data_IF_350357418531
#
_entry.id   IF_350357418531
#
_cell.length_a   1.000
_cell.length_b   1.000
_cell.length_c   1.000
_cell.angle_alpha   90.00
_cell.angle_beta   90.00
_cell.angle_gamma   90.00
#
_symmetry.space_group_name_H-M   'P 1'
#
loop_
_entity.id
_entity.type
_entity.pdbx_description
1 polymer ?
#
# COMPACT_ATOMS: atom_id res chain seq x y z
N UNK A 1 13.84 18.80 2.31
CA UNK A 1 13.51 18.07 0.67
C UNK A 1 14.15 17.69 0.24
N UNK A 2 15.11 16.71 0.10
CA UNK A 2 16.26 16.17 -0.81
C UNK A 2 15.87 15.54 -2.32
N UNK A 3 16.45 16.37 -2.92
CA UNK A 3 16.21 16.01 -4.08
C UNK A 3 17.07 14.40 -4.81
N UNK A 4 16.40 13.53 -5.32
CA UNK A 4 16.94 12.17 -5.70
C UNK A 4 17.06 11.33 -7.10
N UNK A 5 17.51 10.93 -7.61
CA UNK A 5 17.54 11.13 -9.10
C UNK A 5 18.05 8.79 -8.97
N UNK A 6 17.06 7.76 -9.99
CA UNK A 6 16.79 6.42 -9.81
C UNK A 6 17.72 6.48 -11.25
N UNK A 7 18.38 5.56 -11.46
CA UNK A 7 19.03 5.42 -12.92
C UNK A 7 18.66 4.10 -13.38
N UNK A 8 18.60 3.12 -12.57
CA UNK A 8 18.18 1.86 -12.94
C UNK A 8 16.53 1.33 -13.10
N UNK A 9 16.38 1.17 -14.35
CA UNK A 9 14.93 1.04 -14.78
C UNK A 9 14.90 -0.36 -15.49
N UNK A 10 13.72 -0.85 -15.41
CA UNK A 10 13.74 -1.86 -16.38
C UNK A 10 11.92 -0.98 -17.45
N UNK A 11 11.70 -1.60 -18.62
CA UNK A 11 10.58 -0.82 -19.38
C UNK A 11 9.68 -2.24 -20.15
N UNK A 12 8.66 -2.04 -19.79
CA UNK A 12 7.84 -2.97 -20.27
C UNK A 12 6.48 -2.75 -21.15
N UNK A 13 6.87 -3.30 -22.33
CA UNK A 13 5.59 -3.09 -23.09
C UNK A 13 3.68 -3.12 -22.38
N UNK A 14 2.61 -2.58 -22.51
CA UNK A 14 1.93 -2.49 -21.71
C UNK A 14 0.88 -1.87 -22.58
N UNK A 15 -0.09 -2.66 -23.62
CA UNK A 15 -0.64 -1.64 -24.46
C UNK A 15 -2.14 -1.10 -23.70
N UNK A 16 -2.99 -0.22 -24.17
CA UNK A 16 -3.98 0.12 -23.16
C UNK A 16 -3.55 0.87 -22.48
N UNK A 17 -5.17 1.91 -21.93
CA UNK A 17 -4.87 2.49 -20.70
C UNK A 17 -5.66 1.85 -19.33
N UNK A 18 -5.03 2.14 -18.10
CA UNK A 18 -5.33 1.50 -17.27
C UNK A 18 -6.14 2.41 -15.63
N UNK A 19 -6.71 1.44 -15.16
CA UNK A 19 -7.35 2.13 -13.81
C UNK A 19 -6.12 2.05 -12.86
N UNK A 20 -6.20 3.24 -12.29
CA UNK A 20 -4.56 3.02 -10.73
C UNK A 20 -5.11 1.74 -9.83
N UNK A 21 -6.13 1.06 -9.39
CA UNK A 21 -6.35 0.21 -8.66
C UNK A 21 -6.39 -1.02 -9.69
N UNK A 22 -6.24 -1.07 -11.14
CA UNK A 22 -5.65 -2.13 -12.44
C UNK A 22 -4.16 -2.59 -12.45
N UNK A 23 -3.32 -1.85 -11.26
CA UNK A 23 -1.91 -2.05 -10.85
C UNK A 23 -1.64 -2.62 -9.84
N UNK A 24 -1.14 -3.50 -9.82
CA UNK A 24 -0.76 -4.27 -9.15
C UNK A 24 0.85 -5.21 -8.73
N UNK A 25 1.16 -5.87 -7.47
CA UNK A 25 2.68 -6.49 -6.99
C UNK A 25 2.03 -7.18 -6.18
N UNK A 26 3.04 -8.75 -6.24
CA UNK A 26 2.43 -10.12 -5.99
C UNK A 26 2.45 -11.25 -6.30
N UNK A 27 3.14 -12.39 -5.50
CA UNK A 27 3.31 -13.61 -5.64
C UNK A 27 2.19 -14.75 -6.43
N UNK A 28 2.16 -14.33 -8.15
CA UNK A 28 1.03 -14.61 -8.50
C UNK A 28 0.99 -16.54 -8.79
N UNK A 29 2.49 -16.94 -9.02
CA UNK A 29 2.69 -18.31 -9.37
C UNK A 29 3.02 -18.88 -8.42
N UNK A 30 3.07 -18.92 -6.67
CA UNK A 30 3.43 -19.33 -5.62
C UNK A 30 4.60 -19.64 -5.59
N UNK A 31 5.93 -18.91 -6.15
CA UNK A 31 7.26 -19.44 -5.76
C UNK A 31 8.29 -18.74 -4.81
N UNK A 32 7.09 -17.66 -4.34
CA UNK A 32 7.82 -16.55 -3.53
C UNK A 32 8.63 -15.53 -3.78
N UNK A 33 8.56 -14.94 -5.17
CA UNK A 33 8.82 -14.14 -6.06
C UNK A 33 7.80 -13.56 -6.43
N UNK A 34 7.95 -12.07 -6.08
CA UNK A 34 6.78 -11.32 -6.79
C UNK A 34 6.40 -10.35 -8.10
N UNK A 35 5.36 -11.15 -8.88
CA UNK A 35 5.53 -10.32 -10.53
C UNK A 35 4.24 -9.19 -10.41
N UNK A 36 4.45 -7.97 -11.50
CA UNK A 36 3.87 -7.12 -11.68
C UNK A 36 2.69 -7.79 -12.40
N UNK A 37 1.35 -6.97 -11.83
CA UNK A 37 0.23 -7.84 -12.41
C UNK A 37 -0.84 -5.77 -12.87
N UNK A 38 -0.94 -6.40 -14.46
CA UNK A 38 -1.54 -4.72 -14.89
C UNK A 38 -2.82 -5.63 -15.94
N UNK A 39 -4.05 -4.97 -15.87
CA UNK A 39 -5.03 -4.97 -16.89
C UNK A 39 -5.36 -3.62 -17.10
N UNK A 40 -5.80 -3.71 -18.57
CA UNK A 40 -6.45 -2.15 -19.26
C UNK A 40 -7.88 -2.25 -19.53
N UNK A 41 -8.22 -1.17 -20.20
CA UNK A 41 -9.60 -0.79 -20.00
C UNK A 41 -10.22 -1.50 -21.36
N UNK A 42 -9.13 -2.78 -22.38
CA UNK A 42 -9.67 -3.28 -23.31
C UNK A 42 -10.00 -4.40 -22.98
N UNK A 43 -9.72 -5.01 -21.52
CA UNK A 43 -10.22 -6.32 -20.67
C UNK A 43 -8.97 -7.28 -21.05
N UNK A 44 -7.66 -7.15 -21.31
CA UNK A 44 -6.69 -7.77 -21.17
C UNK A 44 -5.75 -7.29 -19.84
N UNK A 45 -5.15 -8.66 -19.60
CA UNK A 45 -4.83 -8.83 -17.82
C UNK A 45 -3.53 -9.21 -18.55
N UNK A 46 -1.81 -8.75 -18.00
CA UNK A 46 -1.01 -9.01 -18.11
C UNK A 46 -0.20 -8.98 -16.54
N UNK A 47 0.80 -10.07 -16.68
CA UNK A 47 1.60 -10.84 -15.89
C UNK A 47 2.92 -10.37 -16.37
N UNK A 48 4.02 -10.03 -15.64
CA UNK A 48 5.26 -9.76 -15.92
C UNK A 48 6.07 -10.32 -14.77
N UNK A 49 7.47 -10.95 -15.56
CA UNK A 49 8.18 -12.03 -14.40
C UNK A 49 9.20 -11.38 -14.94
N UNK A 50 10.35 -11.35 -14.14
CA UNK A 50 11.95 -10.63 -14.20
C UNK A 50 12.22 -9.82 -14.42
N UNK A 51 12.82 -9.66 -16.12
CA UNK A 51 13.50 -8.93 -16.90
C UNK A 51 12.82 -8.96 -18.17
N UNK A 52 12.31 -9.93 -18.49
CA UNK A 52 11.47 -10.09 -20.02
C UNK A 52 10.62 -8.63 -20.03
N UNK A 53 11.03 -8.16 -20.87
CA UNK A 53 10.18 -6.89 -21.75
C UNK A 53 8.69 -6.86 -21.91
N UNK A 54 8.53 -8.79 -22.47
CA UNK A 54 7.37 -9.18 -22.63
C UNK A 54 6.56 -9.46 -21.20
N UNK A 55 5.18 -9.58 -21.58
CA UNK A 55 4.45 -9.99 -20.51
C UNK A 55 4.53 -12.03 -20.48
N UNK A 56 5.02 -12.28 -19.55
CA UNK A 56 5.16 -14.09 -18.90
C UNK A 56 3.67 -14.42 -19.31
N UNK A 57 2.48 -13.70 -18.76
CA UNK A 57 1.16 -14.48 -18.95
C UNK A 57 0.05 -13.34 -19.55
N UNK A 58 -0.64 -13.97 -20.33
CA UNK A 58 -1.71 -13.01 -20.86
C UNK A 58 -3.32 -13.41 -20.82
N UNK A 59 -4.35 -12.67 -20.35
CA UNK A 59 -5.23 -13.41 -20.09
C UNK A 59 -6.76 -12.01 -21.27
N UNK A 60 -7.11 -12.27 -21.80
CA UNK A 60 -8.25 -10.76 -23.15
C UNK A 60 -9.67 -11.39 -22.71
N UNK A 61 -10.62 -10.76 -23.31
CA UNK A 61 -11.91 -11.15 -23.42
C UNK A 61 -12.44 -11.00 -21.76
N UNK A 62 -11.47 -10.35 -20.73
CA UNK A 62 -12.03 -9.71 -19.50
C UNK A 62 -13.17 -9.30 -19.11
N UNK A 63 -13.38 -8.40 -19.94
CA UNK A 63 -14.29 -6.79 -19.58
C UNK A 63 -13.56 -5.70 -19.31
N UNK A 64 -13.92 -4.39 -18.84
CA UNK A 64 -13.26 -3.31 -18.52
C UNK A 64 -12.44 -3.28 -17.60
N UNK A 65 -11.45 -3.85 -16.95
CA UNK A 65 -10.73 -3.84 -15.46
C UNK A 65 -10.55 -3.29 -15.35
N UNK A 66 -11.63 -3.01 -13.96
CA UNK A 66 -10.83 -1.74 -12.61
C UNK A 66 -10.28 -2.20 -11.83
N UNK A 67 -10.39 -2.91 -11.15
CA UNK A 67 -9.61 -3.79 -10.08
C UNK A 67 -8.86 -5.55 -10.06
N UNK A 68 -7.34 -5.43 -9.82
CA UNK A 68 -6.85 -6.50 -9.43
C UNK A 68 -6.16 -6.67 -8.27
N UNK A 69 -5.80 -7.56 -7.93
CA UNK A 69 -5.30 -8.13 -6.18
C UNK A 69 -4.75 -9.57 -6.56
N UNK A 70 -3.84 -9.49 -5.18
CA UNK A 70 -3.09 -10.96 -5.42
C UNK A 70 -2.73 -11.29 -3.55
N UNK A 71 -3.93 -12.48 -3.59
CA UNK A 71 -3.69 -12.85 -2.23
C UNK A 71 -4.44 -14.14 -2.12
N UNK A 72 -4.13 -14.67 -0.87
CA UNK A 72 -4.68 -16.02 -0.67
C UNK A 72 -6.67 -15.88 -0.69
N UNK A 73 -7.25 -15.56 -1.55
CA UNK A 73 -9.15 -15.20 -1.47
C UNK A 73 -9.57 -16.71 -1.01
N UNK A 74 -8.90 -17.50 -1.51
CA UNK A 74 -10.25 -18.83 -1.38
C UNK A 74 -8.94 -19.80 0.14
N UNK A 75 -8.47 -18.82 0.81
CA UNK A 75 -8.19 -19.22 2.30
C UNK A 75 -7.52 -20.55 1.76
N UNK A 76 -6.68 -21.58 1.13
CA UNK A 76 -5.92 -22.47 0.87
C UNK A 76 -4.15 -22.47 0.94
N UNK A 77 -4.31 -21.23 1.66
CA UNK A 77 -2.48 -20.83 1.60
C UNK A 77 -2.21 -20.78 0.43
N UNK A 78 -2.78 -20.13 -0.79
CA UNK A 78 -1.61 -20.18 -2.10
C UNK A 78 -2.79 -18.62 -2.82
N UNK A 79 -1.75 -17.68 -3.04
CA UNK A 79 -1.82 -16.46 -3.61
C UNK A 79 -2.73 -16.97 -5.38
N UNK A 80 -3.58 -16.29 -5.43
CA UNK A 80 -4.49 -16.22 -6.65
C UNK A 80 -4.41 -14.77 -7.16
N UNK A 81 -4.89 -14.35 -8.58
CA UNK A 81 -4.90 -13.45 -9.61
C UNK A 81 -6.24 -13.18 -9.55
N UNK A 82 -7.01 -12.35 -8.92
CA UNK A 82 -8.34 -11.60 -8.93
C UNK A 82 -8.62 -10.58 -9.90
N UNK A 83 -9.77 -10.30 -10.81
CA UNK A 83 -9.57 -9.57 -11.44
C UNK A 83 -11.24 -9.13 -11.51
N UNK A 84 -11.79 -7.76 -11.73
CA UNK A 84 -12.58 -7.15 -11.50
C UNK A 84 -13.30 -5.83 -12.67
N UNK A 85 -13.61 -6.61 -13.26
CA UNK A 85 -14.42 -5.58 -14.05
C UNK A 85 -15.56 -4.57 -14.27
N UNK A 86 -15.90 -3.66 -14.81
CA UNK A 86 -16.54 -2.45 -14.72
C UNK A 86 -17.97 -2.77 -14.70
N UNK A 87 -18.46 -4.26 -15.98
CA UNK A 87 -19.28 -4.88 -15.69
C UNK A 87 -19.71 -5.80 -14.83
N UNK A 88 -18.92 -6.15 -13.79
CA UNK A 88 -19.56 -6.88 -12.51
C UNK A 88 -18.84 -8.28 -12.78
N UNK A 89 -18.00 -8.78 -13.37
CA UNK A 89 -17.83 -10.18 -13.84
C UNK A 89 -16.44 -10.06 -12.90
N UNK A 90 -16.64 -11.00 -11.70
CA UNK A 90 -14.55 -11.45 -11.02
C UNK A 90 -14.31 -13.02 -11.80
N UNK A 91 -13.13 -12.54 -12.59
CA UNK A 91 -12.24 -13.44 -12.54
C UNK A 91 -11.00 -14.01 -11.73
N UNK A 92 -10.80 -15.32 -11.40
CA UNK A 92 -9.88 -16.18 -10.57
C UNK A 92 -9.09 -16.63 -10.91
N UNK A 93 -7.82 -16.86 -11.45
CA UNK A 93 -6.64 -17.23 -12.03
C UNK A 93 -5.69 -17.99 -10.82
N UNK A 94 -5.58 -19.35 -10.99
CA UNK A 94 -4.55 -19.72 -10.77
C UNK A 94 -3.49 -20.16 -11.53
N UNK A 95 -2.51 -19.34 -11.64
CA UNK A 95 -1.30 -18.93 -12.67
C UNK A 95 -0.65 -19.85 -11.87
N UNK A 96 0.21 -21.10 -13.03
CA UNK A 96 1.35 -22.33 -12.42
C UNK A 96 2.30 -21.52 -12.94
N UNK A 97 3.75 -21.74 -12.61
CA UNK A 97 5.05 -21.38 -13.08
C UNK A 97 5.40 -22.23 -14.05
N UNK A 98 6.43 -22.47 -14.50
CA UNK A 98 6.82 -22.96 -16.01
C UNK A 98 7.58 -24.08 -16.23
N UNK A 99 7.41 -24.57 -14.68
CA UNK A 99 7.77 -26.43 -14.35
C UNK A 99 6.32 -26.97 -14.64
N UNK A 100 5.18 -27.03 -15.22
CA UNK A 100 4.06 -27.74 -15.56
C UNK A 100 3.35 -27.61 -16.93
N UNK A 101 4.04 -28.21 -17.75
CA UNK A 101 3.96 -28.92 -19.11
C UNK A 101 3.02 -27.27 -20.15
N UNK A 102 5.07 -27.42 -21.33
CA UNK A 102 4.97 -27.26 -22.72
C UNK A 102 4.30 -26.23 -23.14
N UNK A 103 5.08 -25.70 -24.41
CA UNK A 103 4.75 -25.45 -25.69
C UNK A 103 4.68 -23.54 -25.84
N UNK A 104 5.65 -23.35 -26.63
CA UNK A 104 5.56 -21.81 -26.39
C UNK A 104 3.99 -21.02 -27.06
N UNK A 105 3.96 -19.58 -27.08
CA UNK A 105 3.34 -18.43 -27.11
C UNK A 105 2.03 -18.94 -26.83
N UNK A 106 1.18 -20.15 -27.01
CA UNK A 106 -0.16 -20.46 -26.47
C UNK A 106 0.61 -20.68 -24.85
N UNK A 107 1.62 -21.31 -24.55
CA UNK A 107 1.59 -21.57 -22.89
C UNK A 107 1.62 -19.98 -21.98
N UNK A 108 1.66 -18.64 -22.60
CA UNK A 108 1.55 -17.27 -22.54
C UNK A 108 0.18 -16.86 -22.08
N UNK A 109 -0.93 -17.69 -22.32
CA UNK A 109 -2.29 -17.23 -22.23
C UNK A 109 -3.01 -18.34 -21.36
N UNK A 110 -3.31 -17.25 -20.45
CA UNK A 110 -4.10 -17.75 -18.74
C UNK A 110 -5.45 -17.45 -19.53
N UNK A 111 -6.58 -18.56 -18.42
CA UNK A 111 -7.62 -18.59 -18.60
C UNK A 111 -8.08 -18.75 -16.96
N UNK A 112 -9.13 -17.74 -16.79
CA UNK A 112 -10.04 -17.95 -15.50
C UNK A 112 -10.08 -19.31 -15.02
N UNK A 113 -9.22 -19.76 -13.72
CA UNK A 113 -9.99 -20.80 -13.09
C UNK A 113 -11.55 -21.16 -12.32
N UNK A 114 -12.27 -19.67 -12.43
CA UNK A 114 -13.46 -19.37 -11.70
C UNK A 114 -13.78 -17.77 -12.21
N UNK A 115 -15.24 -17.72 -12.52
CA UNK A 115 -15.96 -16.78 -12.94
C UNK A 115 -17.59 -16.68 -12.40
N UNK A 116 -17.55 -15.68 -11.37
CA UNK A 116 -18.60 -14.72 -10.78
C UNK A 116 -18.78 -13.34 -10.85
N UNK A 117 -20.19 -13.47 -11.43
CA UNK A 117 -20.99 -11.96 -11.12
C UNK A 117 -21.30 -11.61 -10.08
N UNK A 118 -20.44 -10.56 -9.48
CA UNK A 118 -20.38 -9.70 -8.54
C UNK A 118 -21.45 -8.30 -9.32
N UNK A 119 -21.84 -7.53 -7.95
CA UNK A 119 -22.18 -6.13 -8.31
C UNK A 119 -21.14 -5.10 -9.85
N UNK A 120 -22.19 -4.29 -10.19
CA UNK A 120 -21.04 -3.55 -11.36
C UNK A 120 -20.34 -2.50 -10.58
N UNK A 121 -19.39 -1.71 -11.39
CA UNK A 121 -19.05 -0.49 -10.96
C UNK A 121 -17.39 -0.75 -9.82
N UNK A 122 -17.36 -1.53 -9.53
CA UNK A 122 -16.42 -1.95 -8.64
C UNK A 122 -15.21 -0.97 -9.28
N UNK A 123 -14.75 -0.04 -7.99
CA UNK A 123 -13.48 1.08 -8.21
C UNK A 123 -12.29 1.20 -7.50
N UNK A 124 -12.55 0.25 -5.65
CA UNK A 124 -11.12 -0.34 -5.20
C UNK A 124 -11.72 -1.91 -4.82
N UNK A 125 -10.65 -2.81 -4.62
CA UNK A 125 -10.41 -3.71 -3.79
C UNK A 125 -9.68 -4.30 -3.35
N UNK A 126 -9.61 -5.11 -1.83
CA UNK A 126 -8.72 -5.48 -0.93
C UNK A 126 -8.70 -6.76 -0.84
N UNK A 127 -7.90 -7.40 -0.57
CA UNK A 127 -7.75 -8.91 0.12
C UNK A 127 -7.32 -8.88 1.81
N UNK A 128 -8.57 -8.82 2.01
CA UNK A 128 -7.88 -8.80 3.79
C UNK A 128 -8.79 -9.55 4.78
N UNK A 129 -8.62 -10.09 5.87
CA UNK A 129 -9.59 -10.53 7.07
C UNK A 129 -10.26 -9.27 7.42
N UNK A 130 -11.33 -9.05 7.52
CA UNK A 130 -12.22 -7.66 8.01
C UNK A 130 -13.42 -8.59 8.81
N UNK A 131 -13.22 -9.23 9.71
CA UNK A 131 -14.00 -9.42 10.69
C UNK A 131 -13.33 -10.71 11.64
N UNK A 132 -11.76 -10.57 11.17
CA UNK A 132 -10.84 -10.92 12.14
C UNK A 132 -11.33 -12.66 12.75
N UNK A 133 -11.73 -13.18 11.50
CA UNK A 133 -12.24 -14.85 11.64
C UNK A 133 -10.38 -15.40 11.15
N UNK A 134 -9.81 -15.37 10.52
CA UNK A 134 -8.59 -15.92 10.29
C UNK A 134 -8.31 -15.74 8.54
N UNK A 135 -9.64 -15.74 8.41
CA UNK A 135 -9.79 -15.86 7.23
C UNK A 135 -9.95 -14.39 6.25
N UNK A 136 -9.12 -14.61 4.79
CA UNK A 136 -9.44 -13.76 3.79
C UNK A 136 -10.94 -13.48 3.41
N UNK A 137 -11.88 -11.95 3.08
CA UNK A 137 -12.62 -11.81 2.45
C UNK A 137 -12.39 -10.69 1.20
N UNK A 138 -12.89 -11.08 0.21
CA UNK A 138 -12.87 -10.00 -1.13
C UNK A 138 -13.74 -8.41 -0.55
N UNK A 139 -13.32 -7.50 0.01
CA UNK A 139 -13.57 -6.51 0.16
C UNK A 139 -13.84 -5.28 -1.41
N UNK A 140 -14.88 -4.98 -1.71
CA UNK A 140 -14.99 -4.02 -2.88
C UNK A 140 -15.92 -2.89 -2.81
N UNK A 141 -15.32 -1.72 -2.74
CA UNK A 141 -15.71 -0.31 -2.40
C UNK A 141 -16.49 -0.01 -4.09
N UNK A 142 -17.77 0.21 -4.61
CA UNK A 142 -18.23 0.65 -6.12
C UNK A 142 -18.27 1.91 -5.72
N UNK A 143 -18.76 2.67 -7.13
CA UNK A 143 -19.34 3.98 -7.47
C UNK A 143 -20.20 4.31 -7.14
N UNK A 144 -20.66 3.76 -6.17
CA UNK A 144 -22.58 3.97 -5.65
C UNK A 144 -22.40 4.08 -4.12
N UNK A 145 -21.51 4.44 -3.79
CA UNK A 145 -20.70 4.45 -2.17
C UNK A 145 -21.46 3.19 -1.39
N UNK A 146 -21.26 1.93 -2.25
CA UNK A 146 -21.06 0.68 -1.20
C UNK A 146 -20.11 0.21 -0.66
N UNK A 147 -19.73 -0.44 -0.07
CA UNK A 147 -18.84 -1.85 0.50
C UNK A 147 -19.23 -2.62 0.21
N UNK A 148 -18.64 -3.61 0.20
CA UNK A 148 -19.63 -4.86 0.21
C UNK A 148 -18.23 -6.03 0.68
N UNK A 149 -18.13 -6.35 1.57
CA UNK A 149 -17.43 -7.73 1.68
C UNK A 149 -17.90 -9.17 1.43
N UNK A 150 -16.84 -10.15 0.33
CA UNK A 150 -17.63 -11.56 0.21
C UNK A 150 -16.64 -12.95 0.79
N UNK A 151 -17.17 -13.37 1.32
CA UNK A 151 -16.37 -14.07 1.88
C UNK A 151 -16.18 -15.88 0.73
N UNK A 152 -15.26 -16.25 0.24
CA UNK A 152 -15.18 -17.46 -0.45
C UNK A 152 -15.65 -18.85 0.27
N UNK A 153 -16.81 -19.77 -0.16
CA UNK A 153 -17.56 -20.55 0.16
C UNK A 153 -16.92 -22.01 -1.00
N UNK A 154 -15.96 -22.92 -0.35
CA UNK A 154 -15.88 -23.86 -0.88
C UNK A 154 -17.12 -25.21 -0.62
N UNK A 155 -17.34 -25.54 -2.02
CA UNK A 155 -18.52 -26.88 -2.27
C UNK A 155 -17.48 -28.16 -1.58
N UNK A 156 -18.72 -29.06 -0.77
CA UNK A 156 -17.98 -29.98 -0.54
C UNK A 156 -16.52 -30.89 -0.78
N UNK A 157 -16.52 -30.85 -1.96
CA UNK A 157 -15.02 -31.66 -2.49
C UNK A 157 -13.54 -30.81 -2.03
N UNK A 158 -13.11 -30.95 -1.33
CA UNK A 158 -11.55 -30.21 -0.28
C UNK A 158 -10.38 -30.36 -1.75
N UNK A 159 -10.40 -31.49 -2.77
CA UNK A 159 -9.15 -31.54 -3.69
C UNK A 159 -9.20 -31.17 -4.96
N UNK A 160 -10.95 -30.70 -4.74
CA UNK A 160 -10.89 -29.78 -6.42
C UNK A 160 -10.63 -28.69 -6.26
N UNK A 161 -9.58 -27.84 -7.01
CA UNK A 161 -9.04 -26.93 -7.39
C UNK A 161 -10.15 -25.78 -8.39
N UNK A 162 -10.66 -24.91 -8.36
CA UNK A 162 -11.37 -24.35 -7.59
C UNK A 162 -13.49 -24.18 -7.56
N UNK A 163 -13.47 -25.49 -6.58
CA UNK A 163 -14.87 -25.26 -6.51
C UNK A 163 -15.34 -24.49 -5.40
N UNK A 164 -15.93 -23.45 -5.72
CA UNK A 164 -16.48 -22.59 -4.42
C UNK A 164 -17.16 -21.39 -5.26
N UNK A 165 -17.42 -20.40 -4.26
CA UNK A 165 -18.34 -19.21 -4.71
C UNK A 165 -18.29 -18.02 -3.53
N UNK A 166 -18.28 -16.98 -4.21
CA UNK A 166 -18.47 -15.90 -3.14
C UNK A 166 -19.65 -15.54 -2.85
N UNK A 167 -19.51 -15.64 -1.33
CA UNK A 167 -20.59 -15.32 -0.67
C UNK A 167 -20.61 -13.86 0.18
N UNK A 168 -22.12 -13.23 -0.24
CA UNK A 168 -22.23 -11.78 0.38
C UNK A 168 -21.87 -12.08 2.03
N UNK A 169 -21.18 -11.48 2.58
CA UNK A 169 -20.84 -10.80 4.48
C UNK A 169 -21.64 -9.90 4.51
N UNK A 170 -20.99 -8.55 4.59
CA UNK A 170 -21.24 -7.18 4.75
C UNK A 170 -21.47 -6.81 3.99
N UNK A 171 -22.11 -5.29 4.08
CA UNK A 171 -22.59 -4.68 3.07
C UNK A 171 -22.29 -3.20 4.30
N UNK A 172 -21.63 -1.87 3.54
CA UNK A 172 -22.11 -0.73 4.02
C UNK A 172 -22.34 0.50 3.17
N UNK A 173 -22.80 1.44 3.92
CA UNK A 173 -23.41 2.30 2.90
C UNK A 173 -23.17 3.76 3.33
N UNK A 174 -22.25 4.38 2.90
CA UNK A 174 -21.46 5.56 2.93
C UNK A 174 -22.06 6.73 2.46
N UNK A 175 -21.89 8.03 3.17
CA UNK A 175 -22.07 9.13 2.33
C UNK A 175 -21.77 9.79 1.10
N UNK A 176 -20.17 9.49 1.53
CA UNK A 176 -19.43 9.86 0.12
C UNK A 176 -18.95 9.09 -0.82
N UNK A 177 -17.96 9.59 -1.56
CA UNK A 177 -17.55 8.71 -2.64
C UNK A 177 -16.26 7.88 -2.22
N UNK A 178 -16.20 7.20 -2.13
CA UNK A 178 -14.79 6.15 -2.13
C UNK A 178 -13.82 6.35 -2.70
N UNK A 179 -12.51 6.97 -2.14
CA UNK A 179 -11.18 7.22 -2.47
C UNK A 179 -10.67 5.82 -2.15
N UNK A 180 -10.08 5.41 -1.88
CA UNK A 180 -10.04 3.93 -1.54
C UNK A 180 -9.83 3.33 -0.12
N UNK A 181 -9.57 2.34 -0.33
CA UNK A 181 -9.89 1.22 1.12
C UNK A 181 -8.44 0.50 1.68
N UNK A 182 -8.37 0.59 2.92
CA UNK A 182 -7.06 -0.09 3.56
C UNK A 182 -7.35 -0.82 4.69
N UNK A 183 -6.73 -1.73 5.14
CA UNK A 183 -6.87 -2.46 6.56
C UNK A 183 -5.83 -1.51 7.34
N UNK A 184 -5.58 -1.22 8.82
CA UNK A 184 -4.67 -0.69 9.72
C UNK A 184 -5.09 -1.74 10.87
N UNK A 185 -3.90 -2.21 11.23
CA UNK A 185 -3.52 -2.92 13.10
C UNK A 185 -3.55 -1.80 13.91
N UNK A 186 -4.71 -2.06 15.01
CA UNK A 186 -5.22 -1.27 16.12
C UNK A 186 -3.95 -1.78 17.02
N UNK A 187 -4.01 -1.23 18.26
CA UNK A 187 -3.09 -1.73 19.41
C UNK A 187 -3.37 -2.75 19.75
N UNK A 188 -4.33 -3.12 20.45
CA UNK A 188 -5.15 -4.54 20.29
C UNK A 188 -4.99 -5.70 19.52
N UNK A 189 -4.50 -5.19 18.34
CA UNK A 189 -4.66 -6.39 17.48
C UNK A 189 -5.56 -6.62 16.58
N UNK A 190 -6.39 -6.09 16.86
CA UNK A 190 -8.21 -6.32 15.43
C UNK A 190 -7.54 -5.25 14.67
N UNK A 191 -8.18 -5.18 13.30
CA UNK A 191 -7.65 -5.10 11.86
C UNK A 191 -8.83 -4.24 11.97
N UNK A 192 -8.80 -3.13 11.64
CA UNK A 192 -9.82 -1.87 11.22
C UNK A 192 -9.99 -1.43 10.05
N UNK A 193 -11.10 -2.07 9.26
CA UNK A 193 -11.31 -1.45 7.65
C UNK A 193 -11.37 -0.38 7.35
N UNK A 194 -10.56 0.84 6.66
CA UNK A 194 -10.71 2.31 6.51
C UNK A 194 -10.88 2.84 5.45
N UNK A 195 -11.97 3.22 5.22
CA UNK A 195 -12.80 4.15 3.78
C UNK A 195 -12.09 5.52 3.57
N UNK A 196 -11.58 5.84 2.85
CA UNK A 196 -10.83 7.48 2.74
C UNK A 196 -11.91 8.07 1.90
N UNK A 197 -12.85 9.35 2.76
CA UNK A 197 -13.69 10.07 2.31
C UNK A 197 -13.29 11.42 1.58
N UNK A 198 -13.74 12.25 1.09
CA UNK A 198 -13.67 13.10 0.41
C UNK A 198 -13.16 14.17 1.27
N UNK A 199 -12.49 15.17 1.32
CA UNK A 199 -12.12 16.29 2.33
C UNK A 199 -10.76 15.93 3.23
N UNK A 200 -9.89 14.66 2.54
CA UNK A 200 -8.99 14.75 3.56
C UNK A 200 -9.58 14.09 4.95
N UNK A 201 -10.86 13.09 4.84
CA UNK A 201 -11.31 12.14 5.87
C UNK A 201 -11.52 10.73 5.60
N UNK A 202 -11.53 10.33 6.63
CA UNK A 202 -12.27 9.16 6.19
C UNK A 202 -12.83 8.05 7.34
N UNK A 203 -13.96 6.94 6.93
CA UNK A 203 -14.72 6.19 7.64
C UNK A 203 -13.97 4.79 8.24
N UNK A 204 -13.89 4.23 9.56
CA UNK A 204 -13.67 3.34 9.68
C UNK A 204 -15.07 2.28 10.16
N UNK A 205 -14.68 1.51 9.42
CA UNK A 205 -16.20 0.57 8.90
C UNK A 205 -16.24 -0.60 10.02
N UNK A 206 -17.13 -0.92 10.40
CA UNK A 206 -17.54 -1.91 11.78
C UNK A 206 -18.65 -3.27 11.46
N UNK A 207 -17.96 -4.08 11.85
CA UNK A 207 -19.03 -5.51 11.60
C UNK A 207 -19.69 -5.59 12.43
N UNK A 208 -20.65 -6.31 12.37
CA UNK A 208 -21.87 -6.70 13.05
C UNK A 208 -21.03 -7.84 14.11
N UNK A 209 -20.33 -8.66 14.03
CA UNK A 209 -20.05 -9.24 15.33
C UNK A 209 -19.05 -8.73 16.20
N UNK A 210 -18.40 -7.57 15.64
CA UNK A 210 -17.18 -6.99 16.55
C UNK A 210 -18.89 -5.86 17.25
N UNK A 211 -19.61 -5.87 17.17
CA UNK A 211 -20.47 -4.66 18.47
C UNK A 211 -20.53 -5.12 19.89
N UNK A 212 -20.15 -6.91 19.60
CA UNK A 212 -20.66 -7.64 20.99
C UNK A 212 -19.05 -7.58 22.27
N UNK A 213 -18.37 -7.02 21.42
CA UNK A 213 -16.58 -7.32 22.09
C UNK A 213 -16.90 -5.87 22.76
N UNK A 214 -17.31 -4.75 22.71
CA UNK A 214 -17.00 -3.77 23.24
C UNK A 214 -16.14 -2.92 24.17
N UNK A 215 -14.72 -3.09 24.20
CA UNK A 215 -14.10 -2.30 25.40
C UNK A 215 -14.20 -0.97 24.79
N UNK A 216 -14.55 -0.16 26.55
CA UNK A 216 -15.28 1.15 25.82
C UNK A 216 -14.51 2.16 25.41
N UNK A 217 -15.41 2.78 24.74
CA UNK A 217 -15.02 4.51 24.08
C UNK A 217 -16.73 5.21 24.95
N UNK A 218 -16.21 5.35 26.36
CA UNK A 218 -16.94 6.75 26.82
C UNK A 218 -17.23 7.45 26.04
N UNK A 219 -17.89 8.70 25.31
CA UNK A 219 -18.02 9.68 25.15
C UNK A 219 -19.68 9.80 24.85
N UNK A 220 -20.40 9.77 26.30
CA UNK A 220 -21.82 10.45 25.97
C UNK A 220 -21.94 12.05 26.07
N UNK A 221 -22.68 12.80 25.45
CA UNK A 221 -22.84 14.23 25.74
C UNK A 221 -24.51 14.20 26.10
N UNK A 222 -24.66 15.02 27.94
CA UNK A 222 -25.46 14.80 28.85
C UNK A 222 -26.07 15.86 28.10
N UNK A 223 -27.44 15.79 27.84
CA UNK A 223 -28.65 16.98 28.23
C UNK A 223 -29.97 16.54 28.20
N UNK A 224 -30.24 16.36 29.95
CA UNK A 224 -31.33 15.62 30.47
C UNK A 224 -32.72 16.34 29.78
N UNK A 225 -34.38 16.19 30.82
CA UNK A 225 -34.50 14.94 31.10
C UNK A 225 -35.82 14.72 31.06
N UNK A 226 -36.44 13.41 31.12
CA UNK A 226 -38.20 13.20 31.33
C UNK A 226 -38.55 13.19 29.85
N UNK A 227 -38.99 11.98 29.47
CA UNK A 227 -40.57 11.12 29.58
C UNK A 227 -40.09 9.93 29.95
N UNK A 228 -40.98 9.19 30.68
CA UNK A 228 -41.07 7.53 30.89
C UNK A 228 -41.94 6.48 29.83
N UNK A 229 -41.95 5.57 28.98
CA UNK A 229 -42.88 5.10 28.63
C UNK A 229 -41.57 3.34 28.65
N UNK A 230 -41.81 2.55 29.45
CA UNK A 230 -41.84 1.13 29.42
C UNK A 230 -41.81 0.86 27.93
N UNK A 231 -41.32 0.48 27.46
CA UNK A 231 -42.19 -1.31 26.28
C UNK A 231 -40.75 -1.42 25.42
N UNK A 232 -40.83 -2.86 26.08
CA UNK A 232 -40.11 -4.25 24.61
C UNK A 232 -38.93 -4.01 24.65
N UNK A 233 -38.02 -4.78 25.30
CA UNK A 233 -36.34 -5.36 24.78
C UNK A 233 -36.88 -6.40 23.47
N UNK A 234 -36.67 -5.51 22.28
CA UNK A 234 -36.28 -6.40 20.91
C UNK A 234 -34.40 -5.98 20.96
N UNK A 235 -34.12 -7.27 21.36
CA UNK A 235 -32.98 -7.90 20.48
C UNK A 235 -32.62 -7.24 18.99
N UNK A 236 -32.42 -5.99 19.05
CA UNK A 236 -31.68 -5.50 17.61
C UNK A 236 -30.18 -5.85 17.61
N UNK A 237 -30.30 -7.07 16.47
CA UNK A 237 -29.25 -7.26 15.70
C UNK A 237 -28.56 -6.21 15.48
N UNK A 238 -28.18 -5.32 15.62
CA UNK A 238 -27.56 -4.20 14.93
C UNK A 238 -26.45 -4.52 13.70
N UNK A 239 -27.33 -3.96 12.57
CA UNK A 239 -25.98 -3.92 11.49
C UNK A 239 -24.82 -3.96 11.35
N UNK A 240 -23.77 -3.70 10.64
CA UNK A 240 -22.84 -2.63 10.23
C UNK A 240 -22.73 -1.52 10.64
N UNK A 241 -21.77 -0.93 11.18
CA UNK A 241 -21.51 0.20 11.44
C UNK A 241 -20.70 0.93 11.08
N UNK A 242 -20.88 2.38 11.08
CA UNK A 242 -19.68 3.58 10.43
C UNK A 242 -19.22 3.96 11.54
N UNK A 243 -18.14 4.33 12.12
CA UNK A 243 -17.26 5.42 12.45
C UNK A 243 -16.64 6.29 11.63
N UNK A 244 -16.96 7.83 12.24
CA UNK A 244 -16.24 9.15 10.77
C UNK A 244 -15.31 9.72 12.15
N UNK A 245 -14.41 9.63 10.76
CA UNK A 245 -12.80 10.23 11.74
C UNK A 245 -12.76 11.12 11.05
N UNK A 246 -13.20 12.84 11.52
CA UNK A 246 -12.93 14.19 11.15
C UNK A 246 -11.56 14.29 11.63
N UNK A 247 -10.43 14.33 10.63
CA UNK A 247 -8.97 14.72 10.81
C UNK A 247 -8.88 16.11 11.24
N UNK A 248 -8.77 16.41 12.36
CA UNK A 248 -8.65 18.35 12.67
C UNK A 248 -7.94 18.89 11.89
N UNK A 249 -6.86 18.47 11.12
CA UNK A 249 -6.16 19.47 10.30
C UNK A 249 -6.86 20.17 8.77
N UNK A 250 -7.85 19.21 8.54
CA UNK A 250 -8.45 19.19 7.34
C UNK A 250 -9.79 20.45 7.83
N UNK A 251 -9.70 21.11 8.18
CA UNK A 251 -10.14 22.37 6.85
C UNK A 251 -9.71 22.02 5.78
N UNK A 252 -9.90 21.06 5.49
CA UNK A 252 -9.79 20.89 4.08
C UNK A 252 -9.89 22.43 2.95
N UNK A 253 -9.14 23.00 2.40
CA UNK A 253 -9.60 24.17 1.59
C UNK A 253 -10.91 24.10 0.52
N UNK A 254 -11.26 23.11 0.27
CA UNK A 254 -11.90 22.29 -0.53
C UNK A 254 -12.70 21.19 0.15
N UNK A 255 -13.79 20.44 1.03
CA UNK A 255 -14.24 19.69 1.59
C UNK A 255 -14.74 18.59 0.36
N UNK A 256 -14.63 18.99 -1.16
CA UNK A 256 -15.08 17.66 -1.81
C UNK A 256 -13.70 17.28 -2.70
N UNK A 257 -12.91 17.51 -2.29
CA UNK A 257 -11.24 16.98 -2.81
C UNK A 257 -11.13 15.50 -2.48
N UNK A 258 -11.11 14.74 -3.45
CA UNK A 258 -10.54 13.20 -3.62
C UNK A 258 -9.88 13.18 -2.11
N UNK A 259 -9.84 12.03 -1.65
CA UNK A 259 -8.68 11.79 -0.66
C UNK A 259 -7.99 10.20 -0.94
N UNK A 260 -6.77 9.84 -0.75
CA UNK A 260 -6.33 8.34 -0.71
C UNK A 260 -5.71 8.11 0.57
N UNK A 261 -6.13 7.01 1.57
CA UNK A 261 -5.81 6.59 2.24
C UNK A 261 -4.93 4.71 2.11
N UNK A 262 -3.69 5.19 2.76
CA UNK A 262 -2.70 4.02 3.32
C UNK A 262 -2.42 3.89 4.48
N UNK A 263 -2.87 2.13 5.00
CA UNK A 263 -2.64 2.02 6.26
C UNK A 263 -1.63 0.54 6.68
N UNK A 264 -1.68 0.06 7.67
CA UNK A 264 -0.86 -0.68 8.18
C UNK A 264 0.73 -0.11 7.78
N UNK A 265 1.25 0.99 7.73
CA UNK A 265 2.41 1.51 8.06
C UNK A 265 3.25 0.71 8.78
N UNK A 266 4.19 -0.09 8.75
CA UNK A 266 5.03 -0.54 9.88
C UNK A 266 6.36 -0.10 10.62
N UNK A 267 6.23 0.21 11.96
CA UNK A 267 7.12 0.74 12.72
C UNK A 267 8.09 -0.05 13.07
N UNK A 268 9.73 0.65 12.90
CA UNK A 268 10.83 -0.18 13.10
C UNK A 268 10.76 -1.23 14.23
N UNK A 269 11.37 -2.50 13.71
CA UNK A 269 11.48 -3.86 14.08
C UNK A 269 12.53 -3.84 15.27
N UNK A 270 13.32 -2.28 15.04
CA UNK A 270 14.60 -2.59 16.35
C UNK A 270 13.96 -2.37 17.45
N UNK A 271 12.66 -2.37 17.46
CA UNK A 271 11.82 -1.66 19.40
C UNK A 271 11.00 -2.31 19.79
N UNK A 272 9.98 -3.31 18.97
CA UNK A 272 9.29 -3.81 18.91
C UNK A 272 9.18 -4.51 20.49
N UNK A 273 8.53 -3.75 21.45
CA UNK A 273 7.88 -4.11 22.69
C UNK A 273 6.87 -5.38 22.21
N UNK A 274 5.96 -6.14 22.73
CA UNK A 274 5.21 -6.52 22.38
C UNK A 274 3.86 -5.55 22.63
N UNK A 275 3.93 -4.34 23.38
CA UNK A 275 3.15 -3.32 23.29
C UNK A 275 2.43 -2.48 22.33
N UNK A 276 3.63 -2.06 21.15
CA UNK A 276 3.45 -1.33 19.94
C UNK A 276 2.60 -1.91 18.97
N UNK A 277 1.82 -2.72 18.68
CA UNK A 277 1.22 -3.35 17.78
C UNK A 277 0.47 -1.88 16.52
N UNK A 278 -0.03 -1.27 16.94
CA UNK A 278 -0.56 0.06 16.38
C UNK A 278 0.40 0.51 15.14
N UNK A 279 0.10 -0.05 14.19
CA UNK A 279 0.58 0.59 12.90
C UNK A 279 0.07 2.13 12.25
N UNK A 280 0.86 2.68 11.74
CA UNK A 280 0.41 4.23 11.08
C UNK A 280 -0.37 4.30 9.71
N UNK A 281 -1.17 5.07 9.62
CA UNK A 281 -1.84 5.19 8.57
C UNK A 281 -1.22 6.37 7.55
N UNK A 282 -1.45 6.79 6.62
CA UNK A 282 -1.32 7.70 6.18
C UNK A 282 -2.67 8.41 4.70
N UNK A 283 -3.24 9.52 5.05
CA UNK A 283 -4.12 10.57 4.30
C UNK A 283 -3.40 11.43 2.84
N UNK A 284 -3.37 11.28 1.87
CA UNK A 284 -3.23 12.19 1.31
C UNK A 284 -4.55 12.87 0.26
N UNK A 285 -4.63 14.04 -0.04
CA UNK A 285 -5.55 14.54 -1.06
C UNK A 285 -4.84 14.92 -2.39
N UNK A 286 -6.20 15.26 -3.07
CA UNK A 286 -5.43 15.69 -4.70
C UNK A 286 -4.96 16.82 -4.93
N UNK A 287 -5.40 18.10 -3.87
CA UNK A 287 -4.83 18.94 -3.73
C UNK A 287 -3.44 19.23 -3.08
N UNK A 288 -2.99 18.07 -2.79
CA UNK A 288 -1.20 17.97 -2.12
C UNK A 288 -1.48 18.28 -0.92
N UNK A 289 -2.14 17.73 0.14
CA UNK A 289 -2.35 17.47 1.28
C UNK A 289 -1.48 16.24 1.82
N UNK A 290 -0.71 16.11 2.24
CA UNK A 290 0.06 14.45 2.87
C UNK A 290 0.10 14.72 4.53
N UNK A 291 -0.66 13.45 4.82
CA UNK A 291 -0.59 13.65 6.55
C UNK A 291 -0.46 12.30 7.29
N UNK A 292 0.50 12.12 7.97
CA UNK A 292 0.38 10.70 8.68
C UNK A 292 -0.30 10.65 9.98
N UNK A 293 -0.48 9.25 10.74
CA UNK A 293 -1.74 9.67 11.60
C UNK A 293 -1.36 8.00 12.44
N UNK A 294 -1.76 8.67 13.54
CA UNK A 294 -1.97 7.59 14.35
C UNK A 294 -3.04 7.43 15.94
N UNK A 295 -4.13 6.82 15.79
CA UNK A 295 -4.78 7.05 16.49
C UNK A 295 -5.59 8.42 16.86
N UNK A 296 -6.32 8.45 15.33
CA UNK A 296 -6.76 10.07 15.31
C UNK A 296 -5.96 10.93 15.04
N UNK A 297 -4.94 10.76 15.85
CA UNK A 297 -4.04 12.02 15.73
C UNK A 297 -2.54 11.86 14.97
N UNK A 298 -2.67 13.13 14.06
CA UNK A 298 -1.71 13.79 13.34
C UNK A 298 -0.19 13.77 13.75
N UNK A 299 0.37 12.95 13.32
CA UNK A 299 1.86 12.91 13.68
C UNK A 299 2.96 13.99 12.86
N UNK A 300 2.26 14.29 11.92
CA UNK A 300 3.15 15.13 11.06
C UNK A 300 1.75 15.20 9.13
N UNK A 301 1.88 16.03 8.97
CA UNK A 301 0.93 17.18 8.05
C UNK A 301 2.19 18.05 7.42
N UNK A 302 1.85 18.35 5.41
CA UNK A 302 2.44 19.05 5.09
C UNK A 302 1.67 19.25 4.13
N UNK A 303 1.95 20.16 3.29
CA UNK A 303 1.22 20.49 1.33
C UNK A 303 2.35 20.93 0.66
N UNK A 304 1.76 20.36 -0.31
CA UNK A 304 2.88 20.50 -1.53
C UNK A 304 1.75 20.88 -2.49
N UNK A 305 2.70 21.62 -3.80
CA UNK A 305 2.18 21.98 -4.92
C UNK A 305 1.43 21.63 -6.45
N UNK A 306 1.14 20.34 -6.10
CA UNK A 306 1.10 18.80 -6.68
C UNK A 306 0.28 18.34 -6.54
N UNK A 307 -0.79 17.32 -7.43
CA UNK A 307 -2.04 17.00 -7.47
C UNK A 307 -1.36 15.39 -6.85
N UNK A 308 -1.69 15.06 -6.07
CA UNK A 308 -1.48 13.61 -5.47
C UNK A 308 -2.35 12.81 -5.67
N UNK A 309 -2.41 11.49 -6.33
CA UNK A 309 -2.94 10.37 -6.32
C UNK A 309 -2.69 8.90 -6.16
N UNK A 310 -1.41 8.58 -6.75
CA UNK A 310 -0.76 7.18 -6.06
C UNK A 310 -0.18 7.52 -4.37
N UNK A 311 -1.22 6.65 -3.13
CA UNK A 311 -0.78 6.45 -2.22
C UNK A 311 -0.10 5.50 -1.67
N UNK A 312 1.35 4.99 -1.27
CA UNK A 312 1.49 3.69 -1.32
C UNK A 312 2.63 3.64 0.23
N UNK A 313 3.20 2.53 0.51
CA UNK A 313 4.18 2.19 1.45
C UNK A 313 5.04 1.45 0.73
N UNK A 314 6.26 1.67 1.26
CA UNK A 314 7.67 0.98 0.78
C UNK A 314 8.88 1.47 1.71
N UNK A 315 8.86 0.28 2.41
CA UNK A 315 10.54 0.43 2.79
C UNK A 315 11.89 0.64 1.84
N UNK A 316 11.90 1.85 1.32
CA UNK A 316 13.39 2.42 0.63
C UNK A 316 14.65 2.37 0.86
N UNK A 317 14.59 2.57 2.50
CA UNK A 317 15.96 2.58 2.73
C UNK A 317 16.68 1.14 3.30
N UNK A 318 15.65 0.24 3.43
CA UNK A 318 16.17 -1.30 4.32
C UNK A 318 16.49 -1.04 5.38
N UNK A 319 15.50 -0.51 6.16
CA UNK A 319 15.82 -0.20 7.48
C UNK A 319 15.08 -1.24 8.07
N UNK A 320 13.49 -1.95 7.80
CA UNK A 320 12.84 -2.44 8.48
C UNK A 320 11.67 -1.34 8.85
N UNK A 321 11.64 -0.17 8.35
CA UNK A 321 10.55 0.53 8.23
C UNK A 321 10.29 1.17 6.93
N UNK A 322 8.74 1.00 7.32
CA UNK A 322 8.37 1.41 5.86
C UNK A 322 7.61 3.34 6.15
N UNK A 323 8.63 3.52 4.34
CA UNK A 323 7.95 5.09 4.22
C UNK A 323 7.18 4.90 3.66
N UNK A 324 6.60 6.57 3.54
CA UNK A 324 4.90 6.69 2.96
C UNK A 324 5.68 7.15 1.68
N UNK A 325 5.29 6.66 0.23
CA UNK A 325 5.38 7.19 -0.91
C UNK A 325 4.12 7.59 -1.68
N UNK A 326 3.81 9.08 -2.41
CA UNK A 326 3.17 9.34 -2.79
C UNK A 326 3.51 10.22 -4.07
N UNK A 327 2.71 9.83 -5.32
CA UNK A 327 3.22 10.08 -6.17
C UNK A 327 1.67 11.24 -6.86
N UNK A 328 2.27 12.30 -7.52
CA UNK A 328 1.58 13.43 -8.58
C UNK A 328 1.26 13.08 -9.83
N UNK A 329 0.21 13.46 -10.76
CA UNK A 329 0.21 12.99 -11.81
C UNK A 329 1.76 13.48 -13.08
N UNK A 330 2.12 14.38 -12.93
CA UNK A 330 3.32 15.60 -13.18
C UNK A 330 4.86 14.77 -13.29
N UNK A 331 4.82 13.08 -12.24
CA UNK A 331 6.30 12.68 -12.04
C UNK A 331 6.72 12.93 -11.01
N UNK A 332 6.21 13.83 -10.19
CA UNK A 332 6.74 13.76 -9.05
C UNK A 332 6.55 12.78 -8.06
N UNK A 333 7.22 12.21 -7.28
CA UNK A 333 7.29 10.94 -6.17
C UNK A 333 8.18 11.84 -5.23
N UNK A 334 7.10 11.86 -3.71
CA UNK A 334 8.00 12.04 -2.40
C UNK A 334 7.87 10.56 -1.73
N UNK A 335 8.55 10.74 -0.90
CA UNK A 335 9.21 9.85 -0.17
C UNK A 335 9.26 10.08 1.35
N UNK A 336 8.51 9.89 2.32
CA UNK A 336 8.18 10.38 3.10
C UNK A 336 8.88 9.13 4.57
N UNK A 337 9.60 9.77 5.57
CA UNK A 337 10.05 8.81 6.95
C UNK A 337 8.89 9.60 8.08
N UNK A 338 8.97 8.69 8.99
CA UNK A 338 8.08 9.18 10.03
C UNK A 338 8.67 10.19 10.75
N UNK A 339 9.75 10.43 10.73
CA UNK A 339 10.61 12.07 11.19
C UNK A 339 9.81 13.12 10.17
N UNK A 340 9.10 13.35 9.23
CA UNK A 340 8.77 14.42 8.45
C UNK A 340 9.88 14.83 7.50
N UNK A 341 10.98 13.70 7.38
CA UNK A 341 11.88 14.08 6.33
C UNK A 341 11.19 13.61 4.64
N UNK A 342 11.12 14.61 3.77
CA UNK A 342 11.05 14.16 2.56
C UNK A 342 12.64 14.57 1.44
N UNK A 343 12.56 12.84 0.91
CA UNK A 343 12.97 12.98 -0.39
C UNK A 343 11.66 12.89 -1.55
N UNK A 344 12.74 13.33 -2.70
CA UNK A 344 11.75 13.69 -3.78
C UNK A 344 12.61 13.19 -5.15
N UNK A 345 11.52 12.60 -5.74
CA UNK A 345 12.09 12.11 -7.00
C UNK A 345 11.36 12.52 -8.11
N UNK A 346 11.70 13.16 -9.21
CA UNK A 346 11.08 13.52 -10.27
C UNK A 346 11.27 12.41 -11.42
N UNK A 347 10.30 12.04 -11.89
CA UNK A 347 10.04 10.89 -13.24
C UNK A 347 9.67 12.05 -14.05
N UNK A 348 9.93 11.92 -15.75
CA UNK A 348 10.22 12.02 -16.51
C UNK A 348 9.20 12.83 -17.34
N UNK A 349 7.83 11.66 -17.04
CA UNK A 349 6.74 11.86 -18.00
C UNK A 349 5.67 12.04 -17.18
N UNK A 350 4.50 11.77 -17.64
CA UNK A 350 3.39 12.20 -16.96
C UNK A 350 2.75 10.74 -16.78
N UNK A 351 2.31 10.77 -15.70
CA UNK A 351 1.78 9.02 -14.84
C UNK A 351 0.36 9.15 -15.22
N UNK A 352 -0.22 7.85 -15.68
CA UNK A 352 -1.11 6.89 -15.85
C UNK A 352 -1.58 6.52 -14.38
N UNK A 353 -0.62 6.02 -13.95
CA UNK A 353 -1.00 4.67 -12.85
C UNK A 353 0.27 4.84 -11.80
N UNK A 354 0.34 4.77 -10.85
CA UNK A 354 1.66 4.60 -9.87
C UNK A 354 1.10 2.99 -8.63
N UNK A 355 2.15 2.05 -8.46
CA UNK A 355 2.13 1.34 -7.68
C UNK A 355 3.91 1.17 -7.25
N UNK A 356 3.96 0.67 -5.81
CA UNK A 356 5.57 0.11 -5.51
C UNK A 356 4.54 -0.98 -4.47
N UNK A 357 6.18 -1.49 -4.34
CA UNK A 357 5.84 -2.84 -3.87
C UNK A 357 7.23 -3.34 -4.37
N UNK A 358 7.34 -5.21 -3.81
CA UNK A 358 8.47 -5.64 -3.60
C UNK A 358 9.04 -6.40 -4.67
N UNK A 359 9.28 -6.14 -6.13
CA UNK A 359 9.16 -6.95 -7.57
C UNK A 359 10.53 -7.81 -7.63
N UNK A 360 10.38 -8.68 -8.17
CA UNK A 360 11.83 -9.95 -8.44
C UNK A 360 12.30 -9.75 -9.98
N UNK A 361 13.35 -9.49 -9.87
CA UNK A 361 13.97 -9.07 -10.97
C UNK A 361 14.59 -10.36 -11.22
N UNK A 362 15.15 -11.23 -10.69
CA UNK A 362 15.76 -12.60 -10.72
C UNK A 362 14.66 -13.82 -9.83
N UNK A 363 15.28 -15.05 -9.90
CA UNK A 363 14.11 -16.19 -9.26
C UNK A 363 14.12 -16.43 -7.88
N UNK A 364 14.90 -15.34 -6.82
CA UNK A 364 15.20 -15.65 -5.74
C UNK A 364 15.17 -14.48 -4.90
N UNK A 365 14.77 -13.19 -5.15
CA UNK A 365 14.94 -11.85 -4.62
C UNK A 365 13.80 -10.86 -4.66
N UNK A 366 13.30 -10.63 -4.33
CA UNK A 366 12.52 -9.43 -4.47
C UNK A 366 12.91 -8.47 -3.85
N UNK A 367 12.92 -7.27 -4.54
CA UNK A 367 13.57 -5.75 -4.27
C UNK A 367 12.36 -4.93 -4.28
N UNK A 368 12.59 -3.75 -3.05
CA UNK A 368 11.58 -2.67 -3.10
C UNK A 368 12.10 -2.06 -4.58
N UNK A 369 10.50 -1.70 -5.21
CA UNK A 369 10.61 -0.64 -6.61
C UNK A 369 9.54 -0.20 -6.71
N UNK A 370 9.61 1.34 -7.64
CA UNK A 370 8.83 2.10 -8.29
C UNK A 370 7.88 1.64 -9.18
N UNK A 371 6.99 1.95 -9.09
CA UNK A 371 6.23 1.16 -10.57
C UNK A 371 5.93 2.73 -11.30
N UNK A 372 6.04 3.06 -12.42
CA UNK A 372 5.10 3.95 -13.06
C UNK A 372 4.80 3.67 -14.16
N UNK A 373 3.16 3.93 -14.78
CA UNK A 373 2.58 3.49 -15.78
C UNK A 373 2.35 4.95 -16.57
N UNK A 374 3.17 5.13 -18.06
CA UNK A 374 2.85 6.16 -18.64
C UNK A 374 1.91 6.27 -19.85
N UNK A 375 1.67 7.56 -19.96
CA UNK A 375 0.32 7.44 -20.99
C UNK A 375 0.65 7.23 -22.43
N UNK A 376 2.36 6.79 -22.73
CA UNK A 376 2.87 6.36 -23.59
C UNK A 376 2.75 4.90 -23.91
N UNK A 377 1.87 4.13 -22.75
CA UNK A 377 1.43 2.42 -22.79
C UNK A 377 2.81 1.71 -22.69
N UNK A 378 3.81 2.45 -21.57
CA UNK A 378 5.01 1.64 -20.86
C UNK A 378 4.92 1.50 -19.81
N UNK A 379 5.39 0.25 -19.10
CA UNK A 379 5.20 0.08 -17.21
C UNK A 379 6.67 0.10 -17.12
N UNK A 380 7.63 1.14 -16.26
CA UNK A 380 9.15 1.76 -16.15
C UNK A 380 8.82 1.40 -14.40
N UNK A 381 9.65 0.29 -14.14
CA UNK A 381 9.93 0.10 -13.02
C UNK A 381 11.64 0.24 -12.35
N UNK A 382 11.25 0.75 -11.32
CA UNK A 382 12.96 1.51 -11.02
C UNK A 382 13.26 0.80 -10.18
N UNK A 383 14.36 0.42 -10.17
CA UNK A 383 14.48 -0.72 -9.23
C UNK A 383 15.88 -0.39 -8.70
N UNK A 384 16.82 -0.85 -7.45
CA UNK A 384 17.95 -0.46 -7.05
C UNK A 384 17.84 0.91 -6.47
N UNK A 385 16.98 1.43 -5.63
CA UNK A 385 16.83 2.95 -4.99
C UNK A 385 17.91 2.46 -3.48
N UNK A 386 19.11 3.20 -4.40
CA UNK A 386 20.08 2.99 -3.33
C UNK A 386 19.76 4.55 -2.17
N UNK A 387 18.96 4.33 -1.48
CA UNK A 387 18.84 5.81 -0.53
C UNK A 387 19.65 5.21 1.15
N UNK A 388 20.14 5.30 1.39
CA UNK A 388 21.03 4.93 2.58
C UNK A 388 20.12 5.32 3.91
N UNK A 389 19.62 6.54 4.03
CA UNK A 389 18.69 6.91 4.78
C UNK A 389 18.17 8.23 3.70
N UNK A 390 16.78 8.51 3.98
CA UNK A 390 16.04 9.91 3.72
C UNK A 390 16.68 10.52 4.37
N UNK A 391 17.38 10.67 5.12
CA UNK A 391 18.02 11.50 5.94
C UNK A 391 19.21 12.73 5.38
N UNK A 392 19.65 13.72 5.76
CA UNK A 392 20.79 14.24 4.97
C UNK A 392 21.89 13.98 6.08
N UNK A 393 22.49 12.44 6.26
CA UNK A 393 23.50 11.85 6.25
C UNK A 393 24.44 13.20 7.07
N UNK A 394 24.78 14.15 7.81
CA UNK A 394 26.23 14.74 8.13
C UNK A 394 27.12 13.74 8.32
N UNK A 395 28.34 13.94 8.03
CA UNK A 395 29.31 13.35 8.10
C UNK A 395 29.97 12.89 9.61
N UNK A 396 29.61 13.90 10.49
CA UNK A 396 29.76 13.51 11.56
C UNK A 396 28.62 12.43 12.24
N UNK A 397 27.09 12.87 12.20
CA UNK A 397 26.50 12.01 12.34
C UNK A 397 26.77 10.05 12.00
N UNK A 398 27.39 10.35 10.95
CA UNK A 398 27.58 9.09 10.19
C UNK A 398 28.88 8.10 10.75
N UNK A 399 29.54 8.90 11.24
CA UNK A 399 31.20 8.93 11.82
C UNK A 399 30.71 8.33 13.20
N UNK A 400 29.62 8.89 14.07
CA UNK A 400 29.49 8.41 15.62
C UNK A 400 28.55 7.18 15.48
N UNK A 401 28.02 6.81 14.44
CA UNK A 401 27.38 5.46 14.37
C UNK A 401 28.45 4.33 13.74
N UNK A 402 29.32 4.96 13.47
CA UNK A 402 30.45 3.71 12.96
C UNK A 402 31.39 3.11 14.22
N UNK A 403 30.94 1.50 14.27
CA UNK A 403 32.08 1.15 15.45
C UNK A 403 33.46 0.83 15.04
N UNK A 404 33.96 1.18 16.33
CA UNK A 404 35.17 1.48 16.60
C UNK A 404 36.06 3.18 16.79
N UNK A 405 35.37 3.92 15.67
CA UNK A 405 35.26 5.46 16.00
C UNK A 405 35.09 5.77 17.05
N UNK A 406 34.56 5.85 18.19
CA UNK A 406 35.27 6.03 19.61
C UNK A 406 35.79 5.70 20.15
N UNK A 407 36.62 4.76 20.19
CA UNK A 407 37.93 4.08 20.30
C UNK A 407 39.05 5.29 19.72
N UNK A 408 38.74 5.11 18.31
CA UNK A 408 39.84 5.65 17.50
C UNK A 408 40.53 7.54 17.72
N UNK A 409 38.53 7.86 18.43
CA UNK A 409 38.61 9.44 18.65
C UNK A 409 39.23 9.73 20.04
N UNK A 410 39.39 8.64 20.94
CA UNK A 410 39.91 8.80 22.33
C UNK A 410 41.49 8.58 22.14
N UNK A 411 41.95 7.69 21.01
CA UNK A 411 43.62 7.29 21.12
C UNK A 411 43.70 8.70 20.20
N UNK A 412 42.96 9.24 19.49
CA UNK A 412 43.52 10.60 18.92
C UNK A 412 43.22 11.98 19.78
N UNK A 413 42.88 11.55 20.92
CA UNK A 413 42.53 12.82 22.15
C UNK A 413 41.46 14.02 21.32
N UNK A 414 40.90 13.34 20.33
CA UNK A 414 39.53 14.29 19.97
C UNK A 414 37.98 14.13 20.95
N UNK A 415 37.61 15.57 21.61
CA UNK A 415 36.68 15.67 22.19
C UNK A 415 35.54 14.78 21.32
N UNK A 416 34.39 14.31 21.02
CA UNK A 416 33.23 14.01 20.28
C UNK A 416 32.11 14.93 20.37
N UNK A 417 32.51 15.50 21.50
CA UNK A 417 31.58 16.57 21.73
C UNK A 417 31.90 17.94 21.10
N UNK A 418 32.88 18.08 20.08
CA UNK A 418 33.31 19.31 19.81
C UNK A 418 33.34 18.84 18.28
N UNK A 419 32.15 19.05 17.58
CA UNK A 419 31.86 19.44 16.49
C UNK A 419 32.98 20.33 15.34
N UNK A 420 33.32 20.93 15.84
CA UNK A 420 34.47 21.83 14.78
C UNK A 420 35.86 21.11 14.65
N UNK A 421 36.24 20.48 15.92
CA UNK A 421 37.11 19.71 15.73
C UNK A 421 37.26 17.98 15.22
N UNK A 422 35.82 17.72 15.54
CA UNK A 422 35.57 16.52 14.49
C UNK A 422 35.69 16.89 12.49
N UNK A 423 35.10 18.00 12.37
CA UNK A 423 35.24 18.32 11.08
C UNK A 423 36.18 18.75 10.51
N UNK A 424 37.43 19.46 11.19
CA UNK A 424 38.83 19.29 10.88
C UNK A 424 39.82 18.24 10.96
N UNK A 425 39.34 16.92 11.90
CA UNK A 425 39.83 15.70 11.79
C UNK A 425 39.21 14.81 10.51
N UNK A 426 37.97 15.07 10.34
CA UNK A 426 37.32 14.51 8.86
C UNK A 426 37.61 14.69 7.55
N UNK A 427 38.27 16.33 7.65
CA UNK A 427 38.15 17.09 6.39
C UNK A 427 39.69 16.92 6.04
N UNK A 428 40.33 16.87 7.29
CA UNK A 428 42.08 16.34 6.70
C UNK A 428 42.01 15.21 6.54
N UNK A 429 41.56 14.02 7.17
CA UNK A 429 41.73 12.83 6.88
C UNK A 429 41.02 12.36 5.54
N UNK A 430 40.12 13.19 4.63
CA UNK A 430 39.12 13.12 3.41
C UNK A 430 39.98 13.49 2.67
N UNK A 431 40.48 14.68 2.78
CA UNK A 431 40.98 15.80 1.78
C UNK A 431 42.50 16.22 2.18
N UNK A 432 42.99 16.03 3.08
CA UNK A 432 44.39 16.46 3.90
C UNK A 432 45.67 15.43 3.05
N UNK A 433 45.11 13.98 2.91
CA UNK A 433 46.62 12.88 2.91
C UNK A 433 47.07 13.22 1.71
N UNK A 434 47.03 13.83 0.96
CA UNK A 434 47.78 13.94 -0.49
C UNK A 434 49.13 14.59 -1.15
N UNK A 435 49.39 15.64 0.73
CA UNK A 435 50.31 16.45 0.43
C UNK A 435 51.43 16.31 1.05
N UNK A 436 52.21 15.49 1.67
CA UNK A 436 53.85 15.36 1.43
C UNK A 436 54.68 13.91 0.97
N UNK A 437 54.88 14.02 0.11
CA UNK A 437 56.21 13.27 -0.31
C UNK A 437 56.67 14.22 -1.72
N UNK A 438 57.40 14.15 -1.52
CA UNK A 438 58.92 14.68 -2.22
C UNK A 438 59.12 16.24 -1.88
N UNK A 439 60.24 16.09 -0.97
CA UNK A 439 61.30 17.35 -1.20
C UNK A 439 62.43 15.79 -1.55
#
# INVERSE_FOLDING_TARGET
MRTVSFVERLEFDFPGNLFNQALGVGDVDNDKCNEIVAGNMNGELMVFKGRDSKPWRKASDLGMITCIGVGDICNKGKNMLVSLSAEGWCHIFCVKGDGEEGNGDMDRCMQPSHIQHLPANSRVMIIADVDNDGKSELVIGYSDRVVRSFRWSTTADPDSFPLGKFIPVEKWQLAAQIGSITTNTLADGTVDVMVAQPGGTFVSLVGSKDIHTGAGHKDKPQWGPNTSTEDLEEDKIQGPTLVYHPLGAARARNPSVTTEIIGNISKSKKHVSEEERACYYAVCTLDGTLSLVEDDKIQWSFLVDHQLFGLTKLDVTGDGTEEVVVCSWDGQTYIVNHSKEVARFQFEDNIAAFCAGHYALSDEKNVPCLIYVTFSQQILVYYNMQMPHVELANLIDTMDQREGIPELLQCLSVDPSNKQQLRQLYHWALYGGGHQSKS
#
